data_IF_535564491750
#
_entry.id   IF_535564491750
#
_cell.length_a   1.000
_cell.length_b   1.000
_cell.length_c   1.000
_cell.angle_alpha   90.00
_cell.angle_beta   90.00
_cell.angle_gamma   90.00
#
_symmetry.space_group_name_H-M   'P 1'
#
loop_
_entity.id
_entity.type
_entity.pdbx_description
1 polymer ?
#
# COMPACT_ATOMS: atom_id res chain seq x y z
N UNK A 1 -32.56 7.89 -0.61
CA UNK A 1 -31.80 6.93 -1.90
C UNK A 1 -30.60 7.48 -2.13
N UNK A 2 -29.92 7.14 -1.94
CA UNK A 2 -28.08 7.84 -1.57
C UNK A 2 -26.88 6.45 -1.51
N UNK A 3 -27.32 5.33 -1.32
CA UNK A 3 -26.04 4.65 -1.06
C UNK A 3 -25.62 3.59 -1.65
N UNK A 4 -26.06 2.98 -3.54
CA UNK A 4 -25.25 2.28 -4.38
C UNK A 4 -23.73 2.78 -4.87
N UNK A 5 -23.10 4.05 -4.70
CA UNK A 5 -22.41 4.61 -5.36
C UNK A 5 -20.97 4.04 -5.01
N UNK A 6 -21.66 3.50 -3.56
CA UNK A 6 -20.24 3.32 -2.37
C UNK A 6 -19.35 2.05 -2.80
N UNK A 7 -20.38 0.98 -3.11
CA UNK A 7 -19.93 -0.44 -3.44
C UNK A 7 -18.96 -0.77 -4.08
N UNK A 8 -18.21 -0.24 -5.03
CA UNK A 8 -16.84 -0.35 -5.32
C UNK A 8 -16.02 0.48 -5.34
N UNK A 9 -15.76 1.68 -4.37
CA UNK A 9 -14.45 2.57 -4.29
C UNK A 9 -13.89 1.74 -3.47
N UNK A 10 -12.55 2.56 -3.47
CA UNK A 10 -11.38 2.05 -2.46
C UNK A 10 -11.56 2.29 -1.28
N UNK A 11 -11.13 1.97 0.33
CA UNK A 11 -11.29 1.87 1.49
C UNK A 11 -10.84 3.62 1.64
N UNK A 12 -11.48 4.40 2.47
CA UNK A 12 -11.15 5.87 2.80
C UNK A 12 -10.38 5.88 3.61
N UNK A 13 -9.39 6.59 4.37
CA UNK A 13 -9.30 6.93 5.89
C UNK A 13 -10.87 7.08 6.64
N UNK A 14 -11.54 7.50 6.37
CA UNK A 14 -13.03 7.76 7.30
C UNK A 14 -13.38 6.50 7.51
N UNK A 15 -13.32 5.58 6.25
CA UNK A 15 -13.89 3.81 6.36
C UNK A 15 -13.42 3.33 7.49
N UNK A 16 -11.64 3.77 7.44
CA UNK A 16 -11.00 2.74 8.43
C UNK A 16 -10.90 3.46 9.65
N UNK A 17 -11.18 4.77 10.05
CA UNK A 17 -11.59 5.04 11.55
C UNK A 17 -12.62 4.49 11.54
N UNK A 18 -14.12 4.59 10.98
CA UNK A 18 -15.12 3.92 11.29
C UNK A 18 -15.23 2.66 11.79
N UNK A 19 -14.19 2.18 11.21
CA UNK A 19 -13.65 0.60 11.25
C UNK A 19 -13.49 0.01 12.48
N UNK A 20 -12.08 1.19 13.08
CA UNK A 20 -11.28 1.39 14.16
C UNK A 20 -12.34 1.27 15.18
N UNK A 21 -13.12 2.06 15.20
CA UNK A 21 -14.18 3.08 16.25
C UNK A 21 -15.30 1.64 16.47
N UNK A 22 -15.60 1.25 15.56
CA UNK A 22 -16.58 -0.12 16.21
C UNK A 22 -16.03 -1.55 16.44
N UNK A 23 -14.57 -1.67 16.07
CA UNK A 23 -13.64 -2.72 16.82
C UNK A 23 -13.99 -2.60 18.19
N UNK A 24 -13.83 -0.99 18.57
CA UNK A 24 -13.37 -0.61 19.69
C UNK A 24 -14.69 -0.80 20.53
N UNK A 25 -15.50 -0.75 20.16
CA UNK A 25 -17.08 -1.14 20.39
C UNK A 25 -17.25 -2.40 20.81
N UNK A 26 -16.49 -3.42 20.21
CA UNK A 26 -16.52 -4.59 20.17
C UNK A 26 -18.08 -5.31 18.84
N UNK A 27 -17.99 -4.14 17.78
CA UNK A 27 -18.97 -4.79 17.15
C UNK A 27 -18.74 -5.65 16.10
N UNK A 28 -19.98 -6.60 15.25
CA UNK A 28 -19.49 -7.32 14.74
C UNK A 28 -18.92 -7.20 12.99
N UNK A 29 -18.84 -7.91 12.46
CA UNK A 29 -17.97 -7.52 10.92
C UNK A 29 -19.54 -6.88 10.22
N UNK A 30 -20.07 -8.25 10.29
CA UNK A 30 -21.92 -7.68 9.57
C UNK A 30 -21.72 -6.20 9.79
N UNK A 31 -22.04 -5.75 11.25
CA UNK A 31 -22.76 -4.50 12.04
C UNK A 31 -21.82 -3.28 11.18
N UNK A 32 -20.40 -3.53 11.34
CA UNK A 32 -19.50 -2.37 11.09
C UNK A 32 -19.49 -2.58 9.18
N UNK A 33 -20.06 -3.31 8.41
CA UNK A 33 -19.66 -3.46 7.10
C UNK A 33 -21.55 -2.22 6.32
N UNK A 34 -22.13 -2.78 7.50
CA UNK A 34 -23.65 -1.96 7.24
C UNK A 34 -23.40 -0.19 7.49
N UNK A 35 -22.54 0.15 8.21
CA UNK A 35 -22.15 1.44 8.55
C UNK A 35 -21.25 2.02 7.41
N UNK A 36 -19.99 0.93 7.19
CA UNK A 36 -19.26 1.99 6.25
C UNK A 36 -19.43 1.31 4.82
N UNK A 37 -20.44 0.73 4.42
CA UNK A 37 -21.61 0.43 3.20
C UNK A 37 -20.77 -0.34 2.59
N UNK A 38 -19.78 -1.84 2.95
CA UNK A 38 -19.13 -2.23 2.58
C UNK A 38 -19.52 -3.82 2.49
N UNK A 39 -19.09 -4.75 1.75
CA UNK A 39 -19.02 -6.08 2.49
C UNK A 39 -18.81 -6.69 3.45
N UNK A 40 -19.21 -7.51 4.25
CA UNK A 40 -18.76 -8.02 5.94
C UNK A 40 -17.12 -9.06 5.28
N UNK A 41 -17.22 -9.51 4.49
CA UNK A 41 -15.59 -9.88 4.15
C UNK A 41 -14.82 -9.02 3.38
N UNK A 42 -15.39 -7.79 2.60
CA UNK A 42 -14.11 -6.88 3.14
C UNK A 42 -13.62 -6.39 3.76
N UNK A 43 -14.69 -5.98 4.69
CA UNK A 43 -14.01 -5.74 6.70
C UNK A 43 -13.03 -6.61 6.99
N UNK A 44 -13.46 -8.43 6.84
CA UNK A 44 -12.69 -9.28 7.18
C UNK A 44 -11.15 -9.18 6.59
N UNK A 45 -11.16 -9.08 5.75
CA UNK A 45 -9.99 -8.85 4.85
C UNK A 45 -8.94 -7.46 5.62
N UNK A 46 -9.78 -6.38 5.55
CA UNK A 46 -8.87 -5.26 6.11
C UNK A 46 -8.17 -5.69 6.89
N UNK A 47 -9.10 -6.16 7.96
CA UNK A 47 -8.66 -6.32 9.67
C UNK A 47 -7.50 -7.01 9.67
N UNK A 48 -7.51 -8.04 8.58
CA UNK A 48 -6.38 -8.87 8.65
C UNK A 48 -5.29 -8.94 7.99
N UNK A 49 -5.39 -7.84 7.06
CA UNK A 49 -4.21 -7.50 6.43
C UNK A 49 -3.17 -6.55 7.75
N UNK A 50 -4.25 -5.70 7.90
CA UNK A 50 -3.20 -4.27 8.26
C UNK A 50 -3.81 -4.55 10.11
N UNK A 51 -3.88 -5.56 10.47
CA UNK A 51 -3.42 -5.98 12.13
C UNK A 51 -2.06 -5.97 12.43
N UNK A 52 -1.34 -5.42 13.53
CA UNK A 52 -0.30 -5.82 14.00
C UNK A 52 -0.19 -6.22 15.33
N UNK A 53 0.88 -7.17 15.58
CA UNK A 53 1.31 -7.34 16.81
C UNK A 53 1.81 -6.36 17.37
N UNK A 54 0.95 -6.95 19.08
CA UNK A 54 2.11 -5.83 20.04
C UNK A 54 2.64 -6.44 21.03
N UNK A 55 3.46 -5.92 21.55
CA UNK A 55 4.35 -7.02 21.89
C UNK A 55 4.31 -6.17 23.61
N UNK A 56 3.87 -6.32 24.69
CA UNK A 56 4.08 -5.17 26.10
C UNK A 56 5.05 -6.01 27.35
N UNK A 57 5.67 -5.67 28.12
CA UNK A 57 6.44 -6.05 28.97
C UNK A 57 5.34 -7.14 30.27
N UNK A 58 4.69 -7.19 29.96
CA UNK A 58 3.81 -7.92 30.39
C UNK A 58 3.23 -9.62 29.87
N UNK A 59 4.06 -9.79 28.29
CA UNK A 59 3.58 -11.33 27.70
C UNK A 59 4.51 -12.06 28.10
N UNK A 60 4.02 -13.44 28.98
CA UNK A 60 4.59 -14.19 29.46
C UNK A 60 4.08 -15.31 28.67
N UNK A 61 3.45 -15.47 27.74
CA UNK A 61 2.67 -17.13 27.44
C UNK A 61 2.78 -16.66 25.89
N UNK A 62 3.56 -17.66 25.39
CA UNK A 62 4.05 -17.92 23.79
C UNK A 62 2.65 -19.12 23.29
N UNK A 63 1.79 -18.01 22.70
CA UNK A 63 1.00 -18.74 21.64
C UNK A 63 -0.06 -17.57 21.70
N UNK A 64 -0.83 -17.76 20.87
CA UNK A 64 -2.03 -16.95 20.36
C UNK A 64 -3.19 -17.00 21.72
N UNK A 65 -3.70 -15.85 21.82
CA UNK A 65 -5.10 -15.82 22.42
C UNK A 65 -6.13 -16.52 22.13
N UNK A 66 -6.92 -17.39 22.81
CA UNK A 66 -8.54 -18.19 21.86
C UNK A 66 -9.32 -17.27 21.33
N UNK A 67 -9.36 -15.69 21.81
CA UNK A 67 -10.79 -14.64 21.25
C UNK A 67 -9.92 -14.65 19.73
N UNK A 68 -8.47 -14.38 19.57
CA UNK A 68 -8.18 -13.70 18.13
C UNK A 68 -7.97 -14.68 17.22
N UNK A 69 -8.59 -16.68 17.17
CA UNK A 69 -9.02 -17.08 16.48
C UNK A 69 -10.26 -17.10 15.70
N UNK A 70 -10.98 -16.49 16.59
CA UNK A 70 -12.70 -16.16 15.91
C UNK A 70 -12.59 -14.43 15.51
N UNK A 71 -13.65 -14.16 14.58
CA UNK A 71 -13.82 -12.99 14.63
C UNK A 71 -14.07 -11.90 16.07
N UNK A 72 -13.26 -10.47 16.29
CA UNK A 72 -12.87 -9.68 15.02
C UNK A 72 -11.78 -9.98 14.56
N UNK A 73 -10.89 -11.41 14.92
CA UNK A 73 -8.96 -11.49 14.94
C UNK A 73 -8.12 -10.21 15.70
N UNK A 74 -8.65 -9.48 16.44
CA UNK A 74 -8.31 -8.42 17.10
C UNK A 74 -8.42 -7.50 18.04
N UNK A 75 -8.09 -7.31 19.13
CA UNK A 75 -8.12 -6.89 20.42
C UNK A 75 -8.50 -5.19 20.64
N UNK A 76 -8.70 -4.39 20.08
CA UNK A 76 -9.34 -3.29 19.96
C UNK A 76 -10.72 -3.28 20.73
N UNK A 77 -11.90 -4.21 20.77
CA UNK A 77 -12.51 -4.29 21.78
C UNK A 77 -12.11 -4.94 23.13
N UNK A 78 -11.54 -5.42 23.50
CA UNK A 78 -11.51 -6.64 24.10
C UNK A 78 -10.92 -6.15 26.14
N UNK A 79 -11.96 -6.00 27.27
CA UNK A 79 -11.79 -5.76 27.91
C UNK A 79 -10.33 -5.68 28.55
N UNK A 80 -9.55 -6.43 28.67
CA UNK A 80 -8.29 -6.80 28.81
C UNK A 80 -7.18 -6.36 28.47
N UNK A 81 -7.14 -5.03 27.39
CA UNK A 81 -6.86 -4.68 26.29
C UNK A 81 -5.80 -4.14 27.22
N UNK A 82 -6.27 -3.10 28.04
CA UNK A 82 -6.00 -2.19 29.08
C UNK A 82 -4.89 -2.83 30.36
N UNK A 83 -5.36 -4.22 30.52
CA UNK A 83 -4.89 -4.34 31.98
C UNK A 83 -4.00 -4.80 31.68
N UNK A 84 -2.93 -4.85 32.90
CA UNK A 84 -1.85 -6.19 32.88
C UNK A 84 -2.04 -7.35 32.81
N UNK A 85 -3.15 -8.16 33.44
CA UNK A 85 -3.85 -9.30 33.55
C UNK A 85 -3.47 -10.05 32.45
N UNK A 86 -3.64 -9.06 31.17
CA UNK A 86 -3.33 -10.12 29.83
C UNK A 86 -2.44 -10.14 28.94
N UNK A 87 -1.88 -11.27 29.37
CA UNK A 87 -0.25 -12.20 29.36
C UNK A 87 0.30 -12.63 27.57
N UNK A 88 -1.33 -12.17 26.86
CA UNK A 88 -0.54 -12.57 25.42
C UNK A 88 -0.37 -11.39 24.63
N UNK A 89 0.57 -11.80 23.17
CA UNK A 89 0.99 -10.98 22.07
C UNK A 89 -0.43 -10.25 22.00
N UNK A 90 -0.65 -8.95 21.82
CA UNK A 90 -2.35 -8.52 21.41
C UNK A 90 -1.85 -8.58 20.03
N UNK A 91 -3.29 -8.14 19.58
CA UNK A 91 -3.57 -8.08 17.76
C UNK A 91 -4.61 -6.93 17.89
N UNK A 92 -3.52 -5.46 17.37
CA UNK A 92 -4.66 -4.48 17.10
C UNK A 92 -4.79 -3.95 15.74
N UNK A 93 -5.79 -3.90 15.51
CA UNK A 93 -6.09 -2.94 13.86
C UNK A 93 -5.99 -1.28 14.10
N UNK A 94 -5.01 -0.42 13.41
CA UNK A 94 -5.05 1.04 13.75
C UNK A 94 -5.22 1.89 12.43
N UNK A 95 -6.19 2.25 11.94
CA UNK A 95 -6.81 3.27 10.75
C UNK A 95 -5.22 3.77 10.23
N UNK A 96 -5.12 4.28 11.24
CA UNK A 96 -3.75 5.35 10.44
C UNK A 96 -3.03 4.97 10.20
N UNK A 97 -2.18 3.64 10.54
CA UNK A 97 -1.35 2.42 9.93
C UNK A 97 -1.88 1.93 8.79
N UNK A 98 -3.28 1.39 8.32
CA UNK A 98 -3.75 0.81 7.31
C UNK A 98 -4.08 1.54 6.24
N UNK A 99 -3.84 2.78 6.46
CA UNK A 99 -3.92 3.71 5.33
C UNK A 99 -2.75 4.19 5.02
N UNK A 100 -1.45 4.51 6.02
CA UNK A 100 -0.15 4.73 5.36
C UNK A 100 0.65 3.16 4.67
N UNK A 101 0.03 1.78 5.01
CA UNK A 101 0.44 0.77 3.95
C UNK A 101 -0.25 1.28 3.05
N UNK A 102 -1.55 1.72 2.57
CA UNK A 102 -2.45 1.50 1.29
C UNK A 102 -1.62 2.33 0.45
N UNK A 103 -1.18 3.57 0.70
CA UNK A 103 -0.72 4.55 0.26
C UNK A 103 1.02 4.42 -0.50
N UNK A 104 1.57 3.74 0.49
CA UNK A 104 3.13 2.91 -0.44
C UNK A 104 2.53 2.10 -0.54
N UNK A 105 2.02 0.66 -0.62
CA UNK A 105 1.69 0.14 -1.96
C UNK A 105 0.90 1.17 -3.51
N UNK A 106 0.27 2.12 -3.33
CA UNK A 106 0.08 2.81 -4.24
C UNK A 106 0.90 3.35 -4.93
N UNK A 107 1.82 4.37 -3.95
CA UNK A 107 3.26 4.85 -4.70
C UNK A 107 4.05 3.70 -5.03
N UNK A 108 4.63 2.26 -4.74
CA UNK A 108 5.06 1.66 -4.98
C UNK A 108 4.93 0.58 -6.46
N UNK A 109 2.95 0.38 -6.09
CA UNK A 109 2.47 0.14 -8.05
C UNK A 109 2.80 0.99 -8.72
N UNK A 110 3.10 2.75 -8.34
CA UNK A 110 2.94 3.57 -9.82
C UNK A 110 4.48 3.62 -10.10
N UNK A 111 5.81 3.09 -8.88
CA UNK A 111 7.18 3.67 -9.63
C UNK A 111 7.89 2.66 -10.14
N UNK A 112 7.14 1.71 -10.60
CA UNK A 112 7.47 0.48 -11.38
C UNK A 112 7.92 0.83 -13.10
N UNK A 113 8.29 0.26 -13.51
CA UNK A 113 8.76 0.77 -15.53
C UNK A 113 7.07 0.13 -15.99
N UNK A 114 6.23 0.98 -16.57
CA UNK A 114 5.10 0.08 -17.74
C UNK A 114 5.56 -0.48 -18.95
N UNK A 115 6.97 -0.82 -18.91
CA UNK A 115 7.33 -2.00 -19.88
C UNK A 115 8.04 -3.56 -19.32
N UNK A 116 7.43 -4.36 -20.43
CA UNK A 116 8.20 -5.66 -20.56
C UNK A 116 9.66 -5.28 -20.28
N UNK A 117 10.13 -6.59 -19.74
CA UNK A 117 12.07 -6.46 -19.35
C UNK A 117 12.44 -5.92 -21.01
N UNK A 118 11.77 -6.84 -21.61
CA UNK A 118 12.53 -6.64 -23.74
C UNK A 118 12.02 -5.08 -24.07
N UNK A 119 11.00 -4.73 -24.02
CA UNK A 119 10.85 -3.32 -24.11
C UNK A 119 11.64 -2.55 -23.43
N UNK A 120 11.69 -2.96 -22.50
CA UNK A 120 12.59 -1.96 -21.32
C UNK A 120 14.20 -1.85 -21.64
N UNK A 121 14.56 -2.92 -22.80
CA UNK A 121 16.05 -2.88 -22.82
C UNK A 121 16.51 -2.07 -24.20
N UNK A 122 15.38 -2.32 -24.58
CA UNK A 122 14.84 -1.88 -25.92
C UNK A 122 14.79 -0.71 -26.42
N UNK A 123 14.18 0.21 -25.73
CA UNK A 123 13.95 1.20 -25.21
C UNK A 123 15.79 2.25 -24.18
N UNK A 124 16.17 1.51 -23.90
CA UNK A 124 17.01 1.85 -22.85
C UNK A 124 18.63 2.53 -23.95
N UNK A 125 18.56 1.34 -24.98
CA UNK A 125 19.41 0.99 -25.84
C UNK A 125 19.51 2.38 -26.51
N UNK A 126 18.14 2.57 -27.25
CA UNK A 126 17.79 4.01 -28.21
C UNK A 126 18.10 5.03 -28.07
N UNK A 127 17.93 4.95 -26.21
CA UNK A 127 17.45 6.59 -25.65
C UNK A 127 19.62 6.50 -25.44
N UNK A 128 20.18 5.77 -24.58
CA UNK A 128 21.66 5.47 -24.32
C UNK A 128 22.54 6.04 -26.07
N UNK A 129 22.00 5.25 -27.02
CA UNK A 129 22.94 5.32 -28.28
C UNK A 129 22.67 7.01 -28.75
N UNK A 130 21.69 7.01 -29.09
CA UNK A 130 20.99 8.86 -29.19
C UNK A 130 21.31 9.50 -28.39
N UNK A 131 21.43 9.59 -27.12
CA UNK A 131 22.35 10.48 -26.26
C UNK A 131 23.57 10.67 -26.52
N UNK A 132 24.52 9.86 -26.54
CA UNK A 132 25.52 9.43 -26.74
C UNK A 132 26.24 10.17 -28.41
N UNK A 133 25.13 10.35 -28.71
CA UNK A 133 25.31 11.06 -30.34
C UNK A 133 24.72 12.55 -29.97
N UNK A 134 24.51 12.92 -28.77
CA UNK A 134 24.41 13.85 -28.24
C UNK A 134 22.78 14.52 -28.73
N UNK A 135 22.07 13.90 -28.78
CA UNK A 135 20.86 13.99 -29.11
C UNK A 135 19.46 14.16 -27.92
N UNK A 136 19.13 15.71 -27.80
CA UNK A 136 17.95 15.56 -26.81
C UNK A 136 16.83 14.98 -26.45
N UNK A 137 16.87 14.12 -25.42
CA UNK A 137 15.70 13.15 -24.96
C UNK A 137 14.65 13.14 -25.57
N UNK A 138 13.82 14.89 -25.60
CA UNK A 138 12.55 15.21 -26.82
C UNK A 138 13.12 14.34 -27.92
N UNK A 139 13.69 14.59 -28.56
CA UNK A 139 13.85 14.29 -29.84
C UNK A 139 13.89 12.91 -30.07
N UNK A 140 14.81 12.20 -28.86
CA UNK A 140 14.79 10.50 -28.77
C UNK A 140 13.11 10.22 -28.75
N UNK A 141 12.55 10.50 -27.89
CA UNK A 141 11.24 10.26 -27.66
C UNK A 141 9.89 9.94 -28.94
N UNK A 142 10.34 11.33 -29.51
CA UNK A 142 9.28 11.77 -30.76
C UNK A 142 9.40 11.04 -31.86
N UNK A 143 10.97 11.37 -32.37
CA UNK A 143 11.58 10.19 -33.73
C UNK A 143 11.35 8.64 -33.53
N UNK A 144 11.50 8.09 -32.89
CA UNK A 144 11.71 6.92 -32.23
C UNK A 144 10.30 6.15 -32.00
N UNK A 145 9.43 7.11 -31.85
CA UNK A 145 8.23 6.77 -31.00
C UNK A 145 8.23 5.88 -29.78
N UNK A 146 8.64 6.56 -29.24
CA UNK A 146 8.94 5.30 -27.83
C UNK A 146 7.74 5.48 -27.04
N UNK A 147 7.36 4.26 -26.61
CA UNK A 147 6.04 3.59 -26.20
C UNK A 147 6.16 4.02 -24.34
N UNK A 148 6.70 5.24 -24.46
CA UNK A 148 6.92 5.66 -22.99
C UNK A 148 7.35 7.63 -23.16
N UNK A 149 6.54 8.45 -21.71
CA UNK A 149 6.53 9.33 -21.84
C UNK A 149 8.17 9.98 -21.86
N UNK A 150 8.11 11.61 -21.78
CA UNK A 150 9.24 11.88 -21.95
C UNK A 150 9.76 12.40 -20.32
N UNK A 151 8.61 12.65 -19.73
CA UNK A 151 8.48 12.24 -18.24
C UNK A 151 9.05 11.46 -17.45
N UNK A 152 8.66 10.12 -18.25
CA UNK A 152 8.61 8.41 -17.59
C UNK A 152 10.53 8.17 -17.80
N UNK A 153 11.18 8.99 -18.94
CA UNK A 153 12.31 8.77 -19.57
C UNK A 153 13.57 9.24 -18.17
N UNK A 154 12.81 10.65 -18.05
CA UNK A 154 13.75 11.77 -16.72
C UNK A 154 13.59 11.19 -15.42
N UNK A 155 12.37 10.47 -15.31
CA UNK A 155 12.22 9.97 -13.73
C UNK A 155 13.20 8.63 -13.91
N UNK A 156 13.00 7.93 -15.07
CA UNK A 156 13.84 6.97 -14.66
C UNK A 156 15.80 7.33 -14.86
N UNK A 157 15.63 8.48 -15.16
CA UNK A 157 17.44 8.70 -15.27
C UNK A 157 17.64 9.03 -14.00
N UNK A 158 16.95 9.94 -13.14
CA UNK A 158 17.17 10.84 -11.84
C UNK A 158 16.87 8.94 -11.10
N UNK A 159 15.83 8.11 -11.37
CA UNK A 159 16.51 7.29 -10.15
C UNK A 159 17.57 6.53 -10.49
N UNK A 160 18.25 6.46 -11.12
CA UNK A 160 19.11 5.91 -11.63
C UNK A 160 19.24 4.02 -12.64
N UNK A 161 18.04 4.38 -13.15
CA UNK A 161 17.17 2.77 -13.51
C UNK A 161 17.91 2.88 -14.72
N UNK A 162 18.59 3.83 -15.21
CA UNK A 162 18.91 3.30 -16.52
C UNK A 162 21.05 4.21 -17.01
N UNK A 163 21.36 2.65 -18.05
CA UNK A 163 22.41 3.42 -17.35
C UNK A 163 23.14 4.79 -18.52
N UNK A 164 22.06 5.49 -18.89
CA UNK A 164 21.77 6.41 -19.85
C UNK A 164 21.96 7.40 -18.53
N UNK A 165 21.50 7.17 -17.04
CA UNK A 165 21.39 8.12 -15.81
C UNK A 165 22.99 9.15 -16.19
N UNK A 166 24.01 8.18 -16.14
CA UNK A 166 25.59 8.02 -16.01
C UNK A 166 26.21 8.58 -16.63
N UNK A 167 25.64 8.93 -18.12
CA UNK A 167 25.91 9.43 -19.18
C UNK A 167 25.90 11.35 -19.37
N UNK A 168 24.07 11.36 -18.70
CA UNK A 168 24.04 12.93 -18.59
C UNK A 168 23.90 13.74 -17.20
N UNK A 169 24.74 12.62 -16.17
CA UNK A 169 24.93 13.97 -15.13
C UNK A 169 26.56 13.68 -15.10
N UNK A 170 27.14 13.86 -16.26
CA UNK A 170 28.71 14.07 -16.53
C UNK A 170 28.56 15.13 -17.18
N UNK A 171 27.71 16.53 -17.34
CA UNK A 171 28.13 17.95 -17.91
C UNK A 171 28.91 18.65 -16.45
N UNK A 172 30.29 19.19 -16.75
CA UNK A 172 30.62 19.96 -15.98
C UNK A 172 29.62 21.55 -15.49
#
# INVERSE_FOLDING_TARGET
MQNQEKKNKHMTLDDRIEIQECLSRGMTFKAIAARVGKSPTTISKEVKIHMETHINSFVKLDGVCQKLLKAPFVCNGCELRSRSSCRYRRQLYSAKKAQGEYETVLVESRTGIPLNKESFYEVERIISDDVQKGQHIYHIVKSNSLPISIATVYRHIQNDITVSAQLICREP
#
